data_IF_917374674906
#
_entry.id   IF_917374674906
#
_cell.length_a   1.000
_cell.length_b   1.000
_cell.length_c   1.000
_cell.angle_alpha   90.00
_cell.angle_beta   90.00
_cell.angle_gamma   90.00
#
_symmetry.space_group_name_H-M   'P 1'
#
loop_
_entity.id
_entity.type
_entity.pdbx_description
1 polymer ?
#
# COMPACT_ATOMS: atom_id res chain seq x y z
N UNK A 1 -10.72 19.67 -0.36
CA UNK A 1 -9.99 18.11 -1.34
C UNK A 1 -9.06 17.86 -0.25
N UNK A 2 -9.65 16.61 -0.70
CA UNK A 2 -8.82 15.38 0.73
C UNK A 2 -7.71 14.87 -0.08
N UNK A 3 -6.14 14.79 0.81
CA UNK A 3 -5.12 14.21 0.60
C UNK A 3 -4.82 12.56 1.20
N UNK A 4 -5.03 11.89 0.34
CA UNK A 4 -4.77 10.35 0.48
C UNK A 4 -3.11 9.56 0.18
N UNK A 5 -2.28 9.13 1.21
CA UNK A 5 -1.22 9.05 0.65
C UNK A 5 -1.27 7.45 0.53
N UNK A 6 -0.88 6.92 -0.51
CA UNK A 6 -1.06 5.75 -0.67
C UNK A 6 0.53 4.93 -0.49
N UNK A 7 0.58 3.91 0.19
CA UNK A 7 1.59 2.92 0.52
C UNK A 7 1.40 1.86 0.27
N UNK A 8 2.41 0.84 -0.34
CA UNK A 8 2.20 -0.40 -1.07
C UNK A 8 3.25 -1.53 -0.26
N UNK A 9 2.68 -2.59 -0.24
CA UNK A 9 3.59 -3.70 0.41
C UNK A 9 3.11 -5.01 0.33
N UNK A 10 3.96 -5.88 0.92
CA UNK A 10 3.64 -7.48 1.00
C UNK A 10 2.86 -7.40 2.28
N UNK A 11 3.47 -6.37 3.36
CA UNK A 11 2.37 -6.87 5.14
C UNK A 11 2.79 -8.10 5.24
N UNK A 12 3.66 -8.69 5.16
CA UNK A 12 3.50 -10.32 5.63
C UNK A 12 4.97 -11.05 5.99
N UNK A 13 5.31 -11.00 7.31
CA UNK A 13 4.18 -10.41 8.02
C UNK A 13 4.30 -9.07 8.58
N UNK A 14 2.98 -8.58 9.04
CA UNK A 14 3.07 -6.57 9.49
C UNK A 14 3.70 -6.40 10.79
N UNK A 15 4.74 -5.54 10.68
CA UNK A 15 5.70 -5.07 11.60
C UNK A 15 5.41 -3.97 12.24
N UNK A 16 6.23 -3.65 13.55
CA UNK A 16 6.37 -2.42 14.06
C UNK A 16 6.46 -1.28 12.95
N UNK A 17 7.82 -1.49 11.95
CA UNK A 17 7.93 -0.67 10.94
C UNK A 17 6.54 -0.45 10.14
N UNK A 18 6.40 -1.11 10.13
CA UNK A 18 4.68 -1.13 8.87
C UNK A 18 4.11 0.49 9.55
N UNK A 19 3.56 -0.10 11.02
CA UNK A 19 2.50 0.66 11.94
C UNK A 19 3.19 1.93 11.59
N UNK A 20 4.17 2.11 11.84
CA UNK A 20 5.12 3.59 12.11
C UNK A 20 5.18 4.08 11.03
N UNK A 21 5.52 3.65 9.63
CA UNK A 21 5.36 4.25 8.47
C UNK A 21 3.69 4.48 8.14
N UNK A 22 3.16 3.48 8.18
CA UNK A 22 1.41 4.17 7.91
C UNK A 22 1.19 5.48 9.20
N UNK A 23 1.55 5.09 10.33
CA UNK A 23 1.27 6.10 11.25
C UNK A 23 1.72 7.45 10.68
N UNK A 24 3.04 7.45 10.36
CA UNK A 24 3.81 8.87 9.76
C UNK A 24 3.15 9.26 8.33
N UNK A 25 2.63 8.65 7.99
CA UNK A 25 1.90 9.25 6.70
C UNK A 25 0.32 9.56 6.85
N UNK A 26 -0.44 9.24 7.87
CA UNK A 26 -1.38 9.71 7.97
C UNK A 26 -1.24 10.78 8.97
N UNK A 27 -0.35 11.08 9.58
CA UNK A 27 -0.46 12.37 10.54
C UNK A 27 -0.05 13.66 9.11
N UNK A 28 0.41 12.97 7.76
CA UNK A 28 0.85 13.82 7.07
C UNK A 28 -0.30 14.25 5.92
N UNK A 29 -1.30 13.31 6.18
CA UNK A 29 -2.60 13.68 5.14
C UNK A 29 -3.66 13.64 6.02
N UNK A 30 -4.94 12.93 5.45
CA UNK A 30 -6.10 12.92 5.74
C UNK A 30 -6.38 11.60 5.52
N UNK A 31 -5.56 10.84 5.01
CA UNK A 31 -5.91 9.13 5.78
C UNK A 31 -4.56 8.69 4.37
N UNK A 32 -4.58 7.33 4.80
CA UNK A 32 -3.75 6.23 4.03
C UNK A 32 -4.44 5.39 3.34
N UNK A 33 -3.89 5.13 1.88
CA UNK A 33 -4.40 4.26 1.59
C UNK A 33 -3.40 3.26 0.98
N UNK A 34 -3.96 1.83 1.64
CA UNK A 34 -2.47 0.55 1.66
C UNK A 34 -2.89 -0.24 0.26
N UNK A 35 -1.83 -0.17 -0.75
CA UNK A 35 -2.09 -1.66 -1.50
C UNK A 35 -1.36 -2.60 -1.00
N UNK A 36 -2.49 -3.85 -0.86
CA UNK A 36 -1.20 -5.05 -0.30
C UNK A 36 -1.10 -5.79 -1.90
N UNK A 37 0.33 -6.29 -1.56
CA UNK A 37 0.47 -7.29 -3.00
C UNK A 37 -0.12 -8.45 -2.41
N UNK A 38 -0.88 -9.08 -4.21
CA UNK A 38 -0.97 -10.86 -3.91
C UNK A 38 -0.58 -11.78 -3.03
N UNK A 39 -1.24 -12.42 -2.45
CA UNK A 39 -0.48 -13.69 -2.44
C UNK A 39 0.38 -14.71 -3.16
N UNK A 40 0.18 -14.74 -4.37
CA UNK A 40 0.72 -14.91 -5.94
C UNK A 40 2.34 -14.41 -6.03
N UNK A 41 2.21 -12.97 -5.41
CA UNK A 41 3.74 -12.08 -5.36
C UNK A 41 4.45 -12.48 -4.24
N UNK A 42 3.64 -12.99 -3.36
CA UNK A 42 4.62 -13.24 -1.81
C UNK A 42 5.17 -14.60 -2.07
N UNK A 43 4.84 -15.42 -3.01
CA UNK A 43 4.96 -16.42 -3.07
C UNK A 43 5.80 -16.58 -4.08
N UNK A 44 6.18 -15.61 -5.17
CA UNK A 44 7.02 -15.74 -5.90
C UNK A 44 8.28 -14.67 -5.05
N UNK A 45 8.22 -13.71 -4.62
CA UNK A 45 9.21 -13.35 -3.94
C UNK A 45 9.93 -14.10 -2.66
N UNK A 46 9.08 -14.78 -1.81
CA UNK A 46 9.60 -15.30 -0.58
C UNK A 46 9.92 -16.95 -0.54
N UNK A 47 8.91 -17.23 -1.77
CA UNK A 47 8.52 -18.88 -1.91
C UNK A 47 7.45 -19.51 -1.06
N UNK A 48 6.74 -18.50 0.01
CA UNK A 48 5.99 -18.36 0.80
C UNK A 48 5.38 -17.52 1.29
N UNK A 49 4.13 -17.31 1.84
CA UNK A 49 3.30 -16.17 2.49
C UNK A 49 2.73 -16.74 3.64
N UNK A 50 3.01 -15.96 4.94
CA UNK A 50 3.28 -16.46 6.54
C UNK A 50 1.16 -16.21 6.73
N UNK A 51 0.82 -14.88 5.68
CA UNK A 51 -0.51 -14.42 6.46
C UNK A 51 -1.35 -14.20 5.17
N UNK A 52 -2.59 -14.78 4.66
CA UNK A 52 -3.35 -15.08 3.24
C UNK A 52 -3.78 -13.22 3.47
N UNK A 53 -4.10 -12.68 2.06
CA UNK A 53 -4.64 -11.82 1.71
C UNK A 53 -6.06 -10.83 2.97
N UNK A 54 -6.83 -12.51 3.03
CA UNK A 54 -7.87 -11.86 3.77
C UNK A 54 -7.36 -11.60 5.34
N UNK A 55 -6.23 -11.89 5.84
CA UNK A 55 -5.87 -11.85 7.25
C UNK A 55 -4.94 -10.68 6.92
N UNK A 56 -4.38 -10.41 6.05
CA UNK A 56 -3.38 -9.12 6.22
C UNK A 56 -4.56 -7.79 6.00
N UNK A 57 -5.10 -7.92 5.24
CA UNK A 57 -6.56 -6.87 4.68
C UNK A 57 -7.03 -6.36 5.78
N UNK A 58 -7.53 -7.38 7.08
CA UNK A 58 -8.04 -7.38 7.87
C UNK A 58 -7.38 -6.57 9.21
N UNK A 59 -6.13 -7.15 9.23
CA UNK A 59 -5.33 -6.51 9.69
C UNK A 59 -5.10 -5.11 9.83
N UNK A 60 -4.69 -4.81 8.38
CA UNK A 60 -4.71 -3.42 7.74
C UNK A 60 -5.92 -2.31 7.88
N UNK A 61 -6.86 -3.13 7.62
CA UNK A 61 -8.49 -2.25 8.24
C UNK A 61 -8.46 -1.60 8.98
N UNK A 62 -8.13 -2.34 9.94
CA UNK A 62 -7.78 -2.22 11.25
C UNK A 62 -6.93 -1.15 11.84
N UNK A 63 -5.86 -0.87 11.49
CA UNK A 63 -5.17 0.22 11.90
C UNK A 63 -5.63 1.99 11.69
N UNK A 64 -5.24 2.39 13.00
CA UNK A 64 -5.23 3.77 12.43
C UNK A 64 -5.08 4.64 11.88
N UNK A 65 -5.90 5.32 11.27
CA UNK A 65 -5.68 6.27 9.92
C UNK A 65 -5.45 5.52 8.27
N UNK A 66 -5.45 4.39 8.70
CA UNK A 66 -5.89 3.66 7.38
C UNK A 66 -7.63 3.64 6.78
N UNK A 67 -7.73 4.29 5.81
CA UNK A 67 -9.06 4.88 5.26
C UNK A 67 -9.30 4.00 4.22
N UNK A 68 -8.39 3.12 3.41
CA UNK A 68 -8.97 1.74 2.49
C UNK A 68 -7.84 0.94 2.08
N UNK A 69 -7.95 -0.56 1.82
CA UNK A 69 -6.74 -1.44 1.69
C UNK A 69 -7.52 -1.94 -0.03
N UNK A 70 -6.60 -1.92 -0.38
CA UNK A 70 -6.65 -2.41 -1.93
C UNK A 70 -5.86 -3.62 -2.74
N UNK A 71 -6.60 -4.33 -2.83
CA UNK A 71 -5.75 -5.52 -4.03
C UNK A 71 -5.65 -4.87 -4.97
N UNK A 72 -4.58 -5.18 -6.11
CA UNK A 72 -4.30 -4.97 -7.56
C UNK A 72 -3.82 -6.16 -7.88
N UNK A 73 -3.85 -5.98 -9.44
CA UNK A 73 -2.71 -7.16 -10.43
C UNK A 73 -1.15 -6.68 -10.17
N UNK A 74 -0.56 -7.15 -9.04
CA UNK A 74 0.78 -7.29 -9.43
C UNK A 74 1.51 -7.90 -10.29
N UNK A 75 0.87 -8.92 -11.08
CA UNK A 75 1.71 -9.74 -12.43
C UNK A 75 2.96 -9.34 -12.93
N UNK A 76 3.03 -7.40 -13.27
CA UNK A 76 4.43 -6.85 -13.60
C UNK A 76 5.13 -6.60 -12.63
N UNK A 77 4.70 -7.01 -11.12
CA UNK A 77 5.92 -6.59 -9.78
C UNK A 77 5.89 -5.42 -9.74
N UNK A 78 4.80 -4.60 -10.40
CA UNK A 78 4.40 -3.08 -9.85
C UNK A 78 3.21 -2.82 -9.07
N UNK A 79 2.87 -1.71 -8.60
CA UNK A 79 2.01 -1.09 -8.17
C UNK A 79 0.88 0.14 -9.23
N UNK A 80 1.44 -0.24 -10.04
CA UNK A 80 0.65 0.38 -11.00
C UNK A 80 -0.99 0.32 -11.59
N UNK A 81 -1.35 -1.19 -11.05
CA UNK A 81 -2.75 -1.04 -11.32
C UNK A 81 -3.37 -0.60 -9.82
N UNK A 82 -2.65 -0.91 -8.63
CA UNK A 82 -3.28 -0.31 -7.64
C UNK A 82 -3.63 0.92 -7.68
N UNK A 83 -2.78 1.71 -8.12
CA UNK A 83 -3.02 3.25 -8.37
C UNK A 83 -3.75 3.67 -9.08
N UNK A 84 -3.62 2.80 -9.97
CA UNK A 84 -5.36 3.27 -11.02
C UNK A 84 -6.65 3.08 -10.36
N UNK A 85 -6.47 1.74 -9.38
CA UNK A 85 -7.47 1.70 -8.62
C UNK A 85 -7.68 2.93 -7.71
N UNK A 86 -6.72 3.04 -7.09
CA UNK A 86 -6.84 4.48 -5.91
C UNK A 86 -7.88 5.35 -6.59
N UNK A 87 -7.33 5.79 -7.90
CA UNK A 87 -7.60 7.05 -8.71
C UNK A 87 -8.88 6.74 -8.99
N UNK A 88 -9.47 6.35 -9.76
CA UNK A 88 -10.72 5.50 -10.00
C UNK A 88 -11.60 5.41 -8.44
N UNK A 89 -10.91 5.02 -7.58
CA UNK A 89 -11.98 5.01 -6.42
C UNK A 89 -11.97 6.05 -5.79
N UNK A 90 -11.44 7.65 -5.55
CA UNK A 90 -11.15 8.67 -4.76
C UNK A 90 -10.52 9.37 -6.38
N UNK A 91 -11.54 9.97 -7.14
CA UNK A 91 -11.50 10.89 -7.95
C UNK A 91 -11.34 12.16 -7.95
N UNK A 92 -11.28 12.57 -6.76
CA UNK A 92 -11.93 13.91 -6.45
C UNK A 92 -10.27 14.19 -5.52
N UNK A 93 -9.74 13.32 -4.88
CA UNK A 93 -8.57 13.15 -3.34
C UNK A 93 -7.29 13.37 -4.50
N UNK A 94 -6.65 14.20 -4.01
CA UNK A 94 -5.09 14.35 -4.24
C UNK A 94 -4.38 13.11 -3.81
N UNK A 95 -3.83 12.60 -4.08
CA UNK A 95 -2.95 11.60 -4.21
C UNK A 95 -1.22 11.00 -3.93
N UNK A 96 -0.98 11.35 -3.14
CA UNK A 96 0.46 11.12 -2.85
C UNK A 96 0.93 9.86 -2.75
N UNK A 97 1.88 9.34 -3.98
CA UNK A 97 2.34 7.96 -3.39
C UNK A 97 3.47 7.57 -2.38
N UNK A 98 3.40 7.29 -0.83
CA UNK A 98 4.62 7.28 -0.02
C UNK A 98 4.66 6.02 0.24
N UNK A 99 6.05 5.68 -0.32
CA UNK A 99 6.40 4.04 -0.20
C UNK A 99 7.54 4.63 1.11
N UNK A 100 7.41 4.05 2.17
CA UNK A 100 8.13 4.55 3.15
C UNK A 100 9.40 3.82 2.96
N UNK A 101 10.03 4.15 2.59
CA UNK A 101 11.52 3.97 2.88
C UNK A 101 12.57 4.06 2.45
N UNK A 102 13.44 3.56 2.42
CA UNK A 102 14.95 3.57 2.09
C UNK A 102 14.87 3.73 0.76
N UNK A 103 14.23 3.68 -0.19
CA UNK A 103 14.33 3.34 -1.61
C UNK A 103 14.24 4.82 -2.22
N UNK A 104 15.26 5.13 -3.15
CA UNK A 104 15.24 6.09 -3.81
C UNK A 104 14.34 6.53 -4.83
N UNK A 105 13.99 7.53 -4.60
CA UNK A 105 12.24 7.83 -5.39
C UNK A 105 12.62 7.51 -6.86
N UNK A 106 13.60 7.70 -7.66
CA UNK A 106 14.03 7.44 -9.09
C UNK A 106 14.11 6.00 -8.94
N UNK A 107 13.57 5.25 -8.16
CA UNK A 107 13.86 3.54 -7.91
C UNK A 107 12.23 2.65 -8.09
N UNK A 108 11.40 4.15 -7.96
CA UNK A 108 9.92 3.80 -8.19
C UNK A 108 9.43 3.29 -9.37
N UNK A 109 9.20 2.37 -9.79
CA UNK A 109 8.72 2.32 -11.22
C UNK A 109 6.95 2.42 -11.28
N UNK A 110 6.82 2.95 -10.59
CA UNK A 110 5.17 3.56 -10.86
C UNK A 110 5.34 5.12 -11.13
N UNK A 111 6.69 5.63 -10.24
CA UNK A 111 6.85 7.04 -11.02
C UNK A 111 5.98 7.66 -10.22
N UNK A 112 5.73 9.17 -9.91
CA UNK A 112 4.49 9.61 -9.73
C UNK A 112 3.41 9.35 -10.44
N UNK A 113 2.27 9.41 -9.49
CA UNK A 113 1.28 8.77 -10.07
C UNK A 113 0.01 9.91 -9.63
#
# INVERSE_FOLDING_TARGET
MKTYYIVSGGFDPIHEGHVEMIKASAQASDGVIVLANSDDWLCRKKGKNFHTMKTRKAILENLKGVVDVLEFDDTDNSACDGIKKARAKYPDAHLVFANGGDRGKDNIPEGPA
#
